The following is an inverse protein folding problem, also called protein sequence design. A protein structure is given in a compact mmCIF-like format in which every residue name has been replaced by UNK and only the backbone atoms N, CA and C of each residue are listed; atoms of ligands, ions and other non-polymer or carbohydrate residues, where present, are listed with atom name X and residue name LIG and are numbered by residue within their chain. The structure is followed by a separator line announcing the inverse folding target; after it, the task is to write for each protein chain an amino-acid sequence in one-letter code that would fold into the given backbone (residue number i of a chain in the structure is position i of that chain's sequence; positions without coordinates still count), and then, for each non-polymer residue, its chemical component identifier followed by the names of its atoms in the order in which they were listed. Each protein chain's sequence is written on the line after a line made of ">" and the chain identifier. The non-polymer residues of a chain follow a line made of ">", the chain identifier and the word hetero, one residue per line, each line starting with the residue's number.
data_IF_608678233659
#
_entry.id   IF_608678233659
#
_cell.length_a   1.000
_cell.length_b   1.000
_cell.length_c   1.000
_cell.angle_alpha   90.00
_cell.angle_beta   90.00
_cell.angle_gamma   90.00
#
_symmetry.space_group_name_H-M   'P 1'
#
loop_
_entity.id
_entity.type
_entity.pdbx_description
1 polymer ?
#
# COMPACT_ATOMS: atom_id res chain seq x y z
N UNK A 1 -4.49 11.39 -2.93
CA UNK A 1 -3.67 12.03 -4.00
C UNK A 1 -4.69 12.71 -4.80
N UNK A 2 -5.70 12.49 -5.23
CA UNK A 2 -6.59 13.55 -6.27
C UNK A 2 -6.40 14.74 -5.63
N UNK A 3 -6.70 14.96 -4.62
CA UNK A 3 -6.22 16.74 -3.31
C UNK A 3 -5.26 17.10 -4.41
N UNK A 4 -4.05 16.60 -4.47
CA UNK A 4 -2.58 16.99 -5.12
C UNK A 4 -2.27 16.88 -6.43
N UNK A 5 -2.82 16.01 -6.99
CA UNK A 5 -2.33 16.14 -8.39
C UNK A 5 -3.66 15.21 -9.52
N UNK A 6 -3.46 14.87 -10.59
CA UNK A 6 -4.20 13.87 -11.41
C UNK A 6 -4.25 12.41 -10.89
N UNK A 7 -5.32 11.73 -11.01
CA UNK A 7 -4.72 10.09 -10.65
C UNK A 7 -5.79 9.29 -11.72
N UNK A 8 -6.05 9.80 -12.99
CA UNK A 8 -6.23 8.75 -14.23
C UNK A 8 -5.51 9.30 -15.27
N UNK A 9 -4.89 8.39 -15.72
CA UNK A 9 -3.84 8.46 -16.72
C UNK A 9 -4.23 7.48 -18.00
N UNK A 10 -4.01 7.56 -18.84
CA UNK A 10 -3.83 6.27 -20.09
C UNK A 10 -2.97 5.39 -20.03
N UNK A 11 -3.10 4.69 -20.25
CA UNK A 11 -1.90 3.05 -20.08
C UNK A 11 -0.61 3.60 -20.63
N UNK A 12 -0.56 4.60 -21.69
CA UNK A 12 0.66 5.37 -22.41
C UNK A 12 1.19 6.21 -21.52
N UNK A 13 0.48 7.21 -20.80
CA UNK A 13 0.86 8.09 -20.30
C UNK A 13 1.66 7.86 -18.75
N UNK A 14 0.41 6.57 -18.50
CA UNK A 14 1.00 6.11 -17.28
C UNK A 14 2.84 5.09 -17.26
N UNK A 15 2.78 4.97 -18.43
CA UNK A 15 4.27 4.39 -19.24
C UNK A 15 5.14 5.26 -19.27
N UNK A 16 4.59 6.60 -19.61
CA UNK A 16 5.72 7.96 -19.98
C UNK A 16 6.33 8.06 -18.40
N UNK A 17 5.44 8.58 -17.87
CA UNK A 17 5.69 8.37 -15.88
C UNK A 17 6.10 7.66 -15.11
N UNK A 18 6.40 6.68 -15.30
CA UNK A 18 6.74 5.17 -14.52
C UNK A 18 7.94 5.22 -15.54
N UNK A 19 8.16 5.56 -16.65
CA UNK A 19 9.74 5.42 -17.42
C UNK A 19 10.83 6.34 -16.59
N UNK A 20 10.24 7.75 -16.59
CA UNK A 20 10.73 9.26 -16.22
C UNK A 20 11.27 9.18 -15.00
N UNK A 21 9.80 8.84 -14.21
CA UNK A 21 10.10 8.92 -12.65
C UNK A 21 9.76 7.82 -11.72
N UNK A 22 9.96 6.57 -12.16
CA UNK A 22 10.22 5.45 -11.77
C UNK A 22 9.15 5.04 -11.07
N UNK A 23 8.51 6.01 -10.27
CA UNK A 23 7.10 5.66 -9.17
C UNK A 23 5.99 6.46 -9.64
N UNK A 24 4.69 5.82 -9.64
CA UNK A 24 3.77 6.50 -9.27
C UNK A 24 2.16 6.24 -8.67
N UNK A 25 1.51 7.46 -7.86
CA UNK A 25 0.41 6.83 -7.58
C UNK A 25 -1.15 7.16 -8.21
N UNK A 26 -1.72 6.12 -8.69
CA UNK A 26 -3.04 6.20 -9.41
C UNK A 26 -3.83 5.67 -9.30
N UNK A 27 -5.42 6.05 -9.19
CA UNK A 27 -6.68 5.45 -9.30
C UNK A 27 -6.77 4.11 -10.42
N UNK A 28 -6.36 3.21 -9.85
CA UNK A 28 -6.51 1.81 -10.08
C UNK A 28 -8.17 1.53 -11.08
N UNK A 29 -8.80 2.67 -10.88
CA UNK A 29 -10.30 2.37 -11.48
C UNK A 29 -10.66 2.76 -12.92
N UNK A 30 -9.60 3.89 -13.45
CA UNK A 30 -9.31 4.37 -14.51
C UNK A 30 -8.38 3.88 -15.52
N UNK A 31 -7.53 3.09 -15.15
CA UNK A 31 -7.27 1.44 -16.04
C UNK A 31 -8.28 0.52 -16.11
N UNK A 32 -8.80 0.46 -16.69
CA UNK A 32 -9.21 -0.72 -16.81
C UNK A 32 -9.13 -1.94 -16.49
N UNK A 33 -8.29 -2.06 -15.90
CA UNK A 33 -7.56 -2.89 -15.29
C UNK A 33 -8.17 -4.01 -14.51
N UNK A 34 -8.56 -5.58 -14.32
CA UNK A 34 -9.54 -6.15 -13.70
C UNK A 34 -10.62 -5.91 -14.12
N UNK A 35 -11.30 -5.63 -15.19
CA UNK A 35 -13.05 -5.26 -14.98
C UNK A 35 -13.94 -6.20 -14.28
N UNK A 36 -14.14 -7.67 -14.64
CA UNK A 36 -14.74 -8.69 -13.51
C UNK A 36 -14.61 -7.95 -12.67
N UNK A 37 -13.59 -7.66 -11.32
CA UNK A 37 -12.98 -7.43 -10.12
C UNK A 37 -13.92 -6.38 -10.30
N UNK A 38 -14.20 -5.46 -10.82
CA UNK A 38 -14.94 -4.06 -10.57
C UNK A 38 -16.40 -4.19 -10.44
N UNK A 39 -16.82 -5.39 -11.28
CA UNK A 39 -18.41 -5.53 -11.30
C UNK A 39 -18.55 -6.22 -9.82
N UNK A 40 -17.61 -6.97 -9.71
CA UNK A 40 -17.81 -7.94 -7.60
C UNK A 40 -17.87 -6.78 -7.08
N UNK A 41 -16.95 -5.98 -7.26
CA UNK A 41 -16.88 -4.58 -6.12
C UNK A 41 -17.62 -3.94 -6.15
N UNK A 42 -18.78 -3.76 -6.67
CA UNK A 42 -19.46 -2.46 -7.22
C UNK A 42 -21.40 -3.92 -6.68
N UNK A 43 -20.78 -4.99 -6.65
CA UNK A 43 -21.93 -5.96 -5.94
C UNK A 43 -21.75 -6.34 -4.37
N UNK A 44 -20.27 -5.97 -4.04
CA UNK A 44 -19.92 -6.21 -2.61
C UNK A 44 -20.31 -5.12 -1.68
N UNK A 45 -19.81 -3.76 -2.10
CA UNK A 45 -20.07 -2.88 -1.29
C UNK A 45 -21.21 -2.10 -1.18
N UNK A 46 -22.43 -2.38 -1.82
CA UNK A 46 -23.83 -2.15 -1.21
C UNK A 46 -24.04 -3.44 -0.17
N UNK A 47 -23.88 -4.48 -0.40
CA UNK A 47 -24.31 -5.23 0.43
C UNK A 47 -23.23 -5.78 1.86
N UNK A 48 -21.78 -4.96 1.96
CA UNK A 48 -20.70 -4.47 3.13
C UNK A 48 -20.23 -5.94 3.22
N UNK A 49 -19.99 -6.26 2.21
CA UNK A 49 -19.40 -7.91 2.22
C UNK A 49 -18.26 -7.96 1.03
N UNK A 50 -16.98 -8.62 1.91
CA UNK A 50 -15.76 -8.55 1.67
C UNK A 50 -15.43 -10.25 1.80
N UNK A 51 -15.42 -11.16 1.14
CA UNK A 51 -15.25 -12.43 1.52
C UNK A 51 -13.62 -12.52 0.99
N UNK A 52 -12.57 -13.12 1.67
CA UNK A 52 -11.92 -13.74 1.61
C UNK A 52 -11.57 -14.26 0.19
N UNK A 53 -12.43 -14.98 0.34
CA UNK A 53 -12.50 -15.54 -1.73
C UNK A 53 -12.16 -14.78 -2.90
N UNK A 54 -12.79 -13.51 -2.23
CA UNK A 54 -12.41 -12.41 -3.73
C UNK A 54 -11.80 -11.57 -3.62
N UNK A 55 -11.53 -10.89 -1.82
CA UNK A 55 -10.34 -10.03 -1.70
C UNK A 55 -9.03 -10.29 -2.29
N UNK A 56 -8.36 -11.87 -2.48
CA UNK A 56 -7.21 -12.12 -2.83
C UNK A 56 -7.24 -11.66 -4.26
N UNK A 57 -7.68 -12.71 -4.59
CA UNK A 57 -7.78 -12.10 -6.36
C UNK A 57 -7.80 -10.93 -6.49
N UNK A 58 -8.93 -10.00 -6.23
CA UNK A 58 -9.25 -8.90 -6.54
C UNK A 58 -7.76 -8.08 -6.03
N UNK A 59 -7.07 -8.22 -5.42
CA UNK A 59 -5.96 -7.47 -5.04
C UNK A 59 -4.88 -7.77 -5.51
N UNK A 60 -5.05 -9.08 -6.55
CA UNK A 60 -3.17 -9.60 -6.99
C UNK A 60 -3.63 -9.74 -8.36
N UNK A 61 -5.20 -9.69 -8.85
CA UNK A 61 -5.32 -9.64 -10.64
C UNK A 61 -5.15 -8.32 -10.84
N UNK A 62 -5.11 -7.12 -10.36
CA UNK A 62 -4.50 -6.08 -10.91
C UNK A 62 -3.15 -5.42 -10.01
N UNK A 63 -2.67 -5.97 -9.26
CA UNK A 63 -1.18 -6.04 -9.64
C UNK A 63 -0.20 -6.65 -10.37
N UNK A 64 -0.82 -8.10 -10.46
CA UNK A 64 -0.59 -8.69 -11.88
C UNK A 64 -0.44 -8.21 -12.95
N UNK A 65 -1.55 -7.60 -13.43
CA UNK A 65 -2.16 -6.54 -14.43
C UNK A 65 -1.27 -4.98 -15.09
N UNK A 66 -0.30 -4.69 -13.78
CA UNK A 66 0.59 -3.76 -14.09
C UNK A 66 1.63 -4.25 -14.01
N UNK A 67 2.02 -5.57 -13.73
CA UNK A 67 3.43 -6.51 -14.21
C UNK A 67 4.60 -6.34 -13.06
N UNK A 68 3.47 -6.06 -11.51
CA UNK A 68 3.71 -6.15 -10.76
C UNK A 68 4.90 -7.58 -9.78
N UNK A 69 6.28 -7.83 -9.69
CA UNK A 69 7.03 -8.72 -9.19
C UNK A 69 6.81 -8.99 -7.52
N UNK A 70 7.10 -8.00 -6.84
CA UNK A 70 6.97 -8.05 -5.52
C UNK A 70 6.06 -7.26 -5.17
N UNK A 71 5.82 -7.59 -3.81
CA UNK A 71 4.68 -6.35 -3.09
C UNK A 71 4.64 -7.13 -1.26
N UNK A 72 4.36 -5.51 -1.20
CA UNK A 72 4.25 -5.89 0.94
C UNK A 72 2.87 -5.33 0.65
N UNK A 73 2.05 -5.82 1.59
CA UNK A 73 0.92 -6.19 2.19
C UNK A 73 0.54 -5.33 3.56
N UNK A 74 -0.09 -4.17 3.70
CA UNK A 74 -0.16 -4.15 5.21
C UNK A 74 -1.67 -5.17 5.16
N UNK A 75 -2.03 -5.38 6.56
CA UNK A 75 -2.62 -6.09 6.96
C UNK A 75 -2.83 -5.75 8.71
N UNK A 76 -3.75 -4.70 8.58
CA UNK A 76 -4.20 -4.01 9.94
C UNK A 76 -5.18 -4.87 10.84
N UNK A 77 -4.63 -5.00 11.77
CA UNK A 77 -5.12 -5.78 13.12
C UNK A 77 -5.33 -5.43 14.52
N UNK A 78 -6.42 -5.31 14.30
CA UNK A 78 -7.22 -4.80 16.17
C UNK A 78 -8.86 -4.40 15.95
N UNK A 79 -9.46 -4.10 16.62
CA UNK A 79 -10.86 -3.83 17.07
C UNK A 79 -11.24 -2.68 16.28
N UNK A 80 -12.60 -3.38 15.17
CA UNK A 80 -13.07 -2.88 14.38
C UNK A 80 -12.48 -2.74 13.09
N UNK A 81 -11.54 -3.52 12.50
CA UNK A 81 -10.60 -3.86 11.54
C UNK A 81 -11.52 -5.03 10.83
N UNK A 82 -11.06 -5.54 9.68
CA UNK A 82 -11.09 -6.73 9.31
C UNK A 82 -10.35 -7.93 9.70
N UNK A 83 -9.79 -7.60 10.73
CA UNK A 83 -8.86 -8.39 11.05
C UNK A 83 -8.52 -8.41 12.63
N UNK A 84 -9.84 -9.05 13.32
CA UNK A 84 -10.27 -8.78 14.77
C UNK A 84 -8.54 -8.84 15.83
N UNK A 85 -8.09 -9.87 15.15
CA UNK A 85 -7.27 -10.60 16.10
C UNK A 85 -6.07 -11.26 15.09
N UNK A 86 -5.03 -11.45 16.05
CA UNK A 86 -3.98 -11.04 15.37
C UNK A 86 -3.72 -12.82 14.58
N UNK A 87 -4.28 -13.94 14.92
CA UNK A 87 -5.22 -15.07 14.42
C UNK A 87 -5.73 -14.98 12.92
N UNK A 88 -6.41 -14.24 12.93
CA UNK A 88 -7.38 -13.62 11.42
C UNK A 88 -6.19 -13.16 10.73
N UNK A 89 -5.43 -12.14 11.40
CA UNK A 89 -4.46 -11.37 10.52
C UNK A 89 -3.37 -12.61 10.02
N UNK A 90 -2.83 -13.66 10.59
CA UNK A 90 -1.73 -14.31 10.43
C UNK A 90 -2.37 -15.81 9.03
N UNK A 91 -3.61 -15.94 9.40
CA UNK A 91 -4.18 -17.10 8.82
C UNK A 91 -4.10 -16.43 7.29
N UNK A 92 -5.24 -14.95 7.25
CA UNK A 92 -5.04 -14.10 6.07
C UNK A 92 -3.83 -13.95 5.71
N UNK A 93 -2.71 -13.66 5.91
CA UNK A 93 -1.72 -13.55 5.41
C UNK A 93 -0.47 -14.77 5.22
N UNK A 94 -0.89 -15.60 5.45
CA UNK A 94 -0.52 -17.47 5.00
C UNK A 94 -0.86 -17.36 3.81
N UNK A 95 -2.22 -17.41 3.67
CA UNK A 95 -2.88 -18.00 2.23
C UNK A 95 -2.78 -16.42 0.89
N UNK A 96 -2.28 -15.02 1.78
CA UNK A 96 -2.48 -14.37 0.78
C UNK A 96 -0.59 -14.47 -0.08
N UNK A 97 0.25 -15.01 1.01
CA UNK A 97 1.62 -15.13 -0.05
C UNK A 97 1.52 -16.45 -0.66
N UNK A 98 0.62 -17.74 0.12
CA UNK A 98 0.41 -18.79 -1.11
C UNK A 98 -0.25 -18.46 -2.57
N UNK A 99 -0.82 -17.82 -2.20
CA UNK A 99 -1.77 -17.26 -3.68
C UNK A 99 -0.54 -16.47 -4.47
N UNK A 100 -0.04 -15.63 -3.62
CA UNK A 100 0.16 -14.60 -4.90
C UNK A 100 1.80 -15.67 -5.27
N UNK A 101 2.52 -16.00 -4.79
CA UNK A 101 3.77 -17.23 -4.83
C UNK A 101 3.09 -17.61 -6.40
N UNK A 102 1.58 -18.16 -5.95
CA UNK A 102 1.29 -19.33 -7.34
C UNK A 102 1.63 -18.55 -8.36
N UNK A 103 1.20 -17.17 -8.63
CA UNK A 103 0.84 -16.42 -9.86
C UNK A 103 2.28 -15.69 -10.01
N UNK A 104 3.22 -15.75 -9.30
CA UNK A 104 4.78 -15.58 -9.19
C UNK A 104 4.94 -13.94 -8.76
N UNK A 105 4.42 -13.76 -8.09
CA UNK A 105 4.02 -12.51 -6.85
C UNK A 105 4.99 -13.27 -5.97
N UNK A 106 6.02 -12.43 -5.49
CA UNK A 106 6.83 -12.57 -4.43
C UNK A 106 6.11 -11.34 -3.60
N UNK A 107 5.54 -11.73 -2.37
CA UNK A 107 4.31 -11.17 -1.12
C UNK A 107 5.43 -11.57 0.11
N UNK A 108 5.60 -10.12 0.50
CA UNK A 108 5.60 -9.88 2.29
C UNK A 108 4.57 -9.18 3.17
N UNK A 109 4.06 -9.82 3.96
CA UNK A 109 2.19 -9.22 4.80
C UNK A 109 3.15 -8.56 6.15
N UNK A 110 2.95 -7.40 6.58
CA UNK A 110 2.89 -6.41 7.49
C UNK A 110 1.47 -6.88 8.43
N UNK A 111 1.52 -7.23 9.26
CA UNK A 111 0.44 -7.02 10.57
C UNK A 111 1.08 -6.21 11.38
N UNK A 112 -0.14 -5.10 10.90
CA UNK A 112 -0.18 -3.45 11.79
C UNK A 112 -1.10 -3.57 13.18
N UNK A 113 -0.72 -2.88 13.78
CA UNK A 113 -1.55 -3.16 15.03
C UNK A 113 -2.98 -1.82 15.08
N UNK A 114 -3.66 -1.64 14.91
CA UNK A 114 -4.76 -0.73 14.09
C UNK A 114 -5.99 -0.86 15.67
N UNK A 115 -4.98 -0.17 16.93
CA UNK A 115 -5.94 0.01 18.02
C UNK A 115 -6.64 1.67 18.02
N UNK A 116 -5.80 2.62 16.99
CA UNK A 116 -6.48 4.05 16.72
C UNK A 116 -6.29 4.21 15.40
N UNK A 117 -6.65 5.56 14.69
CA UNK A 117 -6.44 5.96 13.56
C UNK A 117 -4.73 6.51 13.63
N UNK A 118 -3.96 6.42 12.25
CA UNK A 118 -2.57 6.53 11.89
C UNK A 118 -3.01 8.13 11.93
N UNK A 119 -2.33 8.41 12.27
CA UNK A 119 -1.62 10.30 12.36
C UNK A 119 -2.59 11.15 13.18
N UNK A 120 -3.14 12.04 12.53
CA UNK A 120 -3.64 12.93 13.73
C UNK A 120 -4.38 13.76 12.66
N UNK A 121 -4.77 13.36 11.30
CA UNK A 121 -5.91 13.62 10.17
C UNK A 121 -6.36 12.36 10.02
N UNK A 122 -7.98 13.00 9.48
CA UNK A 122 -8.93 12.20 9.02
C UNK A 122 -9.56 12.84 7.62
N UNK A 123 -9.45 12.35 6.52
CA UNK A 123 -10.31 13.07 5.22
C UNK A 123 -9.00 13.17 3.99
N UNK A 124 -9.91 12.98 2.93
CA UNK A 124 -8.65 13.04 2.10
C UNK A 124 -7.79 14.38 1.84
N UNK A 125 -8.06 15.60 2.08
CA UNK A 125 -7.39 17.09 2.15
C UNK A 125 -5.71 17.16 3.58
N UNK A 126 -6.54 16.98 4.86
CA UNK A 126 -6.41 16.67 5.92
C UNK A 126 -5.19 15.66 5.62
N UNK A 127 -5.85 14.40 5.77
CA UNK A 127 -4.59 13.55 5.12
C UNK A 127 -3.47 13.97 4.31
N UNK A 128 -3.69 14.48 2.79
CA UNK A 128 -2.67 14.65 2.14
C UNK A 128 -2.04 15.94 2.70
N UNK A 129 -2.33 16.93 3.53
CA UNK A 129 -1.82 18.13 4.07
C UNK A 129 -1.09 17.35 5.32
N UNK A 130 -0.85 16.49 6.03
CA UNK A 130 -0.27 15.67 6.87
C UNK A 130 0.79 14.63 6.00
N UNK A 131 0.54 14.19 5.40
CA UNK A 131 1.84 13.50 4.52
C UNK A 131 2.62 14.27 3.75
N UNK A 132 2.43 14.90 3.04
CA UNK A 132 2.99 16.38 2.66
C UNK A 132 3.77 17.39 3.90
N UNK A 133 3.00 17.59 4.97
CA UNK A 133 3.91 18.12 5.89
C UNK A 133 5.13 17.18 6.39
N UNK A 134 4.70 15.44 6.61
CA UNK A 134 5.89 14.56 7.24
C UNK A 134 6.77 14.80 5.71
N UNK A 135 7.04 14.49 4.63
CA UNK A 135 7.74 14.28 3.54
C UNK A 135 8.88 15.76 3.45
N UNK A 136 8.01 16.69 3.51
CA UNK A 136 8.90 18.10 3.76
C UNK A 136 9.66 18.49 4.90
N UNK A 137 9.09 17.67 6.24
CA UNK A 137 9.75 18.18 7.56
C UNK A 137 9.26 16.82 8.50
N UNK A 138 10.56 16.14 8.18
CA UNK A 138 10.53 14.80 8.92
C UNK A 138 10.23 14.75 10.72
N UNK A 139 10.52 15.81 11.21
CA UNK A 139 10.05 16.77 12.69
C UNK A 139 8.49 16.66 13.04
N UNK A 140 7.85 17.41 11.55
CA UNK A 140 6.66 17.66 11.64
C UNK A 140 5.34 16.61 11.68
N UNK A 141 5.87 15.27 11.48
CA UNK A 141 4.85 14.37 11.27
C UNK A 141 5.00 13.75 12.22
N UNK A 142 3.34 13.20 12.63
CA UNK A 142 3.33 11.98 13.69
C UNK A 142 3.80 10.80 13.91
N UNK A 143 4.49 10.41 14.96
CA UNK A 143 5.31 9.09 14.98
C UNK A 143 5.02 7.98 14.25
N UNK A 144 3.46 7.58 14.94
CA UNK A 144 2.53 6.60 14.07
C UNK A 144 2.53 6.34 12.27
N UNK A 145 2.40 7.54 11.91
CA UNK A 145 2.25 7.35 10.60
C UNK A 145 4.25 7.13 10.03
N UNK A 146 5.40 8.00 10.51
CA UNK A 146 6.38 7.69 10.32
C UNK A 146 6.93 6.66 10.55
N UNK A 147 6.90 6.35 11.74
CA UNK A 147 7.49 4.34 11.84
C UNK A 147 6.09 3.52 11.12
N UNK A 148 5.22 3.79 10.72
CA UNK A 148 4.39 2.42 10.20
C UNK A 148 5.08 2.87 8.33
N UNK A 149 5.06 3.70 7.98
CA UNK A 149 5.30 4.07 6.65
C UNK A 149 7.14 3.82 6.46
N UNK A 150 7.83 3.87 7.38
CA UNK A 150 9.30 3.93 7.08
C UNK A 150 9.47 1.88 7.44
N UNK A 151 8.31 1.68 8.18
CA UNK A 151 8.79 -0.25 8.28
C UNK A 151 8.18 -0.58 6.72
N UNK A 152 7.03 -0.10 6.45
CA UNK A 152 6.45 -1.14 5.17
C UNK A 152 7.37 -0.39 4.20
N UNK A 153 8.19 0.70 3.81
CA UNK A 153 9.42 0.98 2.98
C UNK A 153 10.44 0.29 2.87
N UNK A 154 10.37 -0.38 4.72
CA UNK A 154 12.16 -0.90 4.57
C UNK A 154 12.04 -2.55 3.95
N UNK A 155 10.85 -2.74 4.11
CA UNK A 155 10.32 -4.15 4.34
C UNK A 155 11.01 -4.44 2.65
N UNK A 156 10.14 -3.18 1.74
CA UNK A 156 10.41 -3.35 0.18
C UNK A 156 11.79 -3.11 0.04
N UNK A 157 12.29 -1.96 0.63
CA UNK A 157 14.02 -1.51 0.23
C UNK A 157 14.75 -2.78 0.91
N UNK A 158 14.06 -4.13 1.72
CA UNK A 158 15.52 -5.29 1.92
C UNK A 158 14.55 -6.13 0.95
N UNK A 159 13.33 -6.56 0.57
CA UNK A 159 13.14 -7.11 -0.88
C UNK A 159 13.38 -7.00 -1.87
N UNK A 160 14.10 -5.43 -2.48
CA UNK A 160 14.13 -4.89 -3.71
C UNK A 160 15.77 -4.78 -3.44
N UNK A 161 16.76 -6.00 -2.73
CA UNK A 161 17.72 -5.63 -2.36
C UNK A 161 18.51 -4.41 -2.22
N UNK A 162 17.81 -3.37 -1.38
CA UNK A 162 18.67 -1.94 -1.57
C UNK A 162 18.74 -1.61 -0.14
N UNK A 163 18.72 -2.55 1.16
CA UNK A 163 19.20 -2.87 2.50
C UNK A 163 19.36 -4.35 2.71
N UNK A 164 20.14 -4.59 3.25
CA UNK A 164 20.68 -5.59 4.29
C UNK A 164 19.06 -5.68 5.12
N UNK A 165 18.77 -6.85 5.43
CA UNK A 165 17.83 -7.49 6.14
C UNK A 165 18.13 -7.07 7.53
N UNK A 166 17.09 -6.51 7.76
CA UNK A 166 16.81 -6.01 9.40
C UNK A 166 17.19 -4.38 9.35
N UNK A 167 17.65 -3.61 8.05
CA UNK A 167 18.23 -2.10 7.90
C UNK A 167 17.67 -1.78 7.16
N UNK A 168 16.57 -2.07 6.59
CA UNK A 168 15.32 -1.11 5.53
C UNK A 168 14.95 -0.16 6.53
N UNK A 169 14.30 -0.48 7.91
CA UNK A 169 13.53 0.72 7.89
C UNK A 169 14.64 1.99 8.48
N UNK A 170 15.69 1.80 8.88
CA UNK A 170 16.92 2.60 9.08
C UNK A 170 16.81 3.38 7.73
N UNK A 171 16.80 2.98 6.56
CA UNK A 171 17.75 3.64 5.48
C UNK A 171 16.30 4.20 5.09
N UNK A 172 15.27 3.54 5.57
CA UNK A 172 13.66 4.31 5.26
C UNK A 172 14.25 5.56 5.54
N UNK A 173 13.67 5.72 7.22
CA UNK A 173 13.94 6.79 8.03
C UNK A 173 15.19 7.74 7.66
N UNK A 174 16.04 7.24 6.97
CA UNK A 174 17.08 8.34 6.71
C UNK A 174 16.42 9.03 5.34
N UNK A 175 16.20 8.30 4.41
CA UNK A 175 15.60 8.88 2.73
C UNK A 175 14.63 9.66 3.38
N UNK A 176 13.59 9.31 4.07
CA UNK A 176 12.63 10.82 4.74
C UNK A 176 13.16 12.00 5.65
N UNK A 177 14.28 11.17 6.60
CA UNK A 177 14.64 12.70 6.99
C UNK A 177 15.88 13.25 6.39
N UNK A 178 15.91 13.23 5.15
CA UNK A 178 17.11 13.73 4.54
C UNK A 178 15.95 14.64 3.36
N UNK A 179 15.07 14.25 3.07
CA UNK A 179 14.20 15.11 2.43
C UNK A 179 14.21 14.08 0.64
N UNK A 180 14.95 13.65 1.02
CA UNK A 180 14.78 12.44 -1.30
C UNK A 180 14.03 11.66 -0.42
N UNK A 181 13.14 11.64 0.30
CA UNK A 181 11.37 11.21 -0.06
C UNK A 181 10.60 12.31 -0.62
N UNK A 182 10.73 13.41 -0.63
CA UNK A 182 9.87 14.73 -1.24
C UNK A 182 10.38 15.23 -2.33
N UNK A 183 11.70 14.85 -2.63
CA UNK A 183 11.95 15.00 -3.88
C UNK A 183 11.22 14.27 -5.29
#
# INVERSE_FOLDING_TARGET
>A
MEVLAPVSFSPEELNAIISKEKACIIWGGALATAPADNVLIEIERPLHMDPVGLMIPSILTKKLSLGVKTLILDIPVGSGTKFPNIDSGKQFAYLFKEIAANVGIEAECALTLAHQPIGHAIGPALEAREALTLLRNYSAGPNSLIEKSTDLAGMLLEMGGKAQKGMGQKLAKEILRTGKAYE
#
